data_IF_085887946776
#
_entry.id   IF_085887946776
#
_cell.length_a   1.000
_cell.length_b   1.000
_cell.length_c   1.000
_cell.angle_alpha   90.00
_cell.angle_beta   90.00
_cell.angle_gamma   90.00
#
_symmetry.space_group_name_H-M   'P 1'
#
loop_
_entity.id
_entity.type
_entity.pdbx_description
1 polymer ?
#
# COMPACT_ATOMS: atom_id res chain seq x y z
N UNK A 1 -26.49 17.46 20.34
CA UNK A 1 -26.93 16.70 19.11
C UNK A 1 -27.40 17.72 18.29
N UNK A 2 -27.99 18.61 18.22
CA UNK A 2 -28.67 19.27 17.17
C UNK A 2 -27.56 19.49 16.17
N UNK A 3 -26.36 19.85 16.61
CA UNK A 3 -25.35 20.43 16.08
C UNK A 3 -24.67 19.51 15.37
N UNK A 4 -24.30 17.95 15.64
CA UNK A 4 -24.03 17.05 14.89
C UNK A 4 -24.47 16.89 13.49
N UNK A 5 -26.19 17.28 13.77
CA UNK A 5 -26.63 16.62 12.61
C UNK A 5 -27.20 17.94 11.88
N UNK A 6 -26.98 19.01 11.78
CA UNK A 6 -26.82 20.21 11.29
C UNK A 6 -25.86 20.10 10.72
N UNK A 7 -24.35 19.78 10.90
CA UNK A 7 -23.58 19.75 10.27
C UNK A 7 -23.35 18.68 9.15
N UNK A 8 -23.88 17.19 9.35
CA UNK A 8 -24.05 16.31 8.49
C UNK A 8 -25.18 16.95 7.67
N UNK A 9 -26.02 17.96 7.72
CA UNK A 9 -26.98 17.82 6.91
C UNK A 9 -26.70 19.15 5.90
N UNK A 10 -25.76 19.80 6.15
CA UNK A 10 -25.17 21.22 5.63
C UNK A 10 -23.80 20.44 4.88
N UNK A 11 -22.51 19.91 5.38
CA UNK A 11 -21.81 19.20 4.96
C UNK A 11 -22.14 18.38 4.74
N UNK A 12 -22.97 18.06 3.42
CA UNK A 12 -22.40 16.52 2.68
C UNK A 12 -20.96 16.22 2.57
N UNK A 13 -20.39 15.26 3.87
CA UNK A 13 -19.04 15.09 4.43
C UNK A 13 -19.55 14.13 3.47
N UNK A 14 -18.37 14.10 1.70
CA UNK A 14 -18.45 12.47 0.63
C UNK A 14 -17.25 11.59 1.77
N UNK A 15 -16.83 12.07 2.76
CA UNK A 15 -15.97 10.94 3.53
C UNK A 15 -15.64 10.95 4.78
N UNK A 16 -16.37 9.87 5.50
CA UNK A 16 -15.85 9.72 6.50
C UNK A 16 -14.30 9.09 6.80
N UNK A 17 -13.73 9.90 7.26
CA UNK A 17 -12.38 9.81 8.16
C UNK A 17 -12.26 9.59 9.69
N UNK A 18 -12.12 8.36 10.76
CA UNK A 18 -11.28 8.34 12.04
C UNK A 18 -10.35 8.30 12.38
N UNK A 19 -9.77 8.92 12.81
CA UNK A 19 -8.49 8.88 14.01
C UNK A 19 -8.55 8.53 14.97
N UNK A 20 -7.98 7.16 15.63
CA UNK A 20 -8.82 7.01 16.76
C UNK A 20 -7.80 6.33 17.35
N UNK A 21 -7.25 7.17 18.99
CA UNK A 21 -6.31 7.18 19.55
C UNK A 21 -6.44 6.39 20.88
N UNK A 22 -6.09 5.36 20.80
CA UNK A 22 -6.34 4.32 22.32
C UNK A 22 -5.90 4.35 23.32
N UNK A 23 -5.15 5.98 23.05
CA UNK A 23 -4.57 5.77 24.67
C UNK A 23 -5.20 7.23 25.32
N UNK A 24 -6.06 7.80 24.63
CA UNK A 24 -6.31 9.09 25.11
C UNK A 24 -8.07 8.70 26.12
N UNK A 25 -8.66 7.71 25.58
CA UNK A 25 -9.21 7.36 26.72
C UNK A 25 -9.96 6.07 26.69
N UNK A 26 -8.57 5.28 27.42
CA UNK A 26 -8.43 3.87 27.39
C UNK A 26 -9.74 3.37 27.85
N UNK A 27 -10.43 3.40 28.87
CA UNK A 27 -11.23 2.77 29.44
C UNK A 27 -12.21 2.62 28.99
N UNK A 28 -13.01 4.07 27.36
CA UNK A 28 -14.14 4.47 26.98
C UNK A 28 -13.95 4.10 25.69
N UNK A 29 -12.83 3.19 24.59
CA UNK A 29 -12.49 3.14 23.53
C UNK A 29 -13.96 2.08 23.12
N UNK A 30 -13.96 1.19 23.75
CA UNK A 30 -15.42 0.50 23.27
C UNK A 30 -16.85 1.38 23.39
N UNK A 31 -17.15 2.17 24.19
CA UNK A 31 -18.08 3.46 24.18
C UNK A 31 -18.37 4.15 22.98
N UNK A 32 -16.93 4.67 23.22
CA UNK A 32 -16.44 5.40 21.86
C UNK A 32 -17.18 4.79 20.29
N UNK A 33 -16.32 3.62 20.32
CA UNK A 33 -16.70 2.69 18.55
C UNK A 33 -17.90 2.33 18.60
N UNK A 34 -19.14 2.07 20.12
CA UNK A 34 -20.41 1.71 20.20
C UNK A 34 -21.26 3.34 19.53
N UNK A 35 -20.27 4.24 20.20
CA UNK A 35 -21.26 5.74 19.62
C UNK A 35 -20.88 5.64 18.43
N UNK A 36 -20.03 5.67 17.88
CA UNK A 36 -19.45 5.71 16.50
C UNK A 36 -20.73 4.85 15.16
N UNK A 37 -20.38 3.67 16.10
CA UNK A 37 -21.36 2.31 14.87
C UNK A 37 -22.57 2.94 14.82
N UNK A 38 -23.27 3.12 16.27
CA UNK A 38 -24.21 3.98 16.00
C UNK A 38 -24.77 4.80 15.33
N UNK A 39 -24.09 5.61 14.59
CA UNK A 39 -24.16 7.10 13.68
C UNK A 39 -23.70 6.89 12.18
N UNK A 40 -22.55 6.37 12.14
CA UNK A 40 -22.02 5.82 10.92
C UNK A 40 -21.30 4.82 10.64
N UNK A 41 -21.74 3.01 10.56
CA UNK A 41 -21.09 2.09 10.84
C UNK A 41 -20.52 1.42 9.43
N UNK A 42 -20.22 2.42 8.49
CA UNK A 42 -19.74 2.31 7.47
C UNK A 42 -19.00 3.70 7.42
N UNK A 43 -17.51 3.36 7.17
CA UNK A 43 -16.57 4.59 7.23
C UNK A 43 -15.51 4.70 5.77
N UNK A 44 -15.05 5.40 5.88
CA UNK A 44 -14.19 5.19 4.31
C UNK A 44 -12.95 5.09 4.70
N UNK A 45 -12.41 5.37 5.44
CA UNK A 45 -10.79 5.50 6.81
C UNK A 45 -10.67 5.60 8.21
N UNK A 46 -9.66 4.89 8.57
CA UNK A 46 -9.35 5.38 9.74
C UNK A 46 -8.11 4.97 10.02
N UNK A 47 -7.29 5.65 11.03
CA UNK A 47 -6.35 5.95 11.59
C UNK A 47 -6.39 5.64 12.88
N UNK A 48 -5.60 4.34 13.20
CA UNK A 48 -5.63 3.73 14.74
C UNK A 48 -3.81 4.04 15.15
N UNK A 49 -4.05 4.54 16.31
CA UNK A 49 -2.52 5.27 16.66
C UNK A 49 -2.86 5.15 18.28
N UNK A 50 -1.67 5.27 18.86
CA UNK A 50 -0.90 5.45 20.62
C UNK A 50 -0.88 4.30 20.93
N UNK A 51 -0.65 3.47 22.33
CA UNK A 51 -0.24 2.55 22.49
C UNK A 51 -1.31 1.57 23.49
N UNK A 52 -1.13 0.00 23.43
CA UNK A 52 -1.99 -0.76 24.10
C UNK A 52 -1.19 -1.61 24.69
N UNK A 53 -2.03 -2.18 26.30
CA UNK A 53 -1.65 -3.19 26.44
C UNK A 53 -1.81 -4.83 25.95
N UNK A 54 -2.94 -4.50 25.15
CA UNK A 54 -3.95 -5.71 24.14
C UNK A 54 -4.44 -5.30 23.37
N UNK A 55 -4.40 -6.14 22.04
CA UNK A 55 -5.00 -6.06 21.29
C UNK A 55 -6.72 -5.72 20.46
N UNK A 56 -7.08 -6.03 22.11
CA UNK A 56 -8.90 -5.93 22.12
C UNK A 56 -9.63 -4.88 21.42
N UNK A 57 -8.98 -3.72 22.20
CA UNK A 57 -9.95 -2.58 21.05
C UNK A 57 -9.16 -1.79 20.03
N UNK A 58 -8.45 -2.51 19.32
CA UNK A 58 -8.24 -2.64 17.86
C UNK A 58 -8.87 -3.83 17.27
N UNK A 59 -9.02 -4.93 17.45
CA UNK A 59 -10.06 -5.85 17.72
C UNK A 59 -11.52 -5.44 17.51
N UNK A 60 -11.78 -4.91 18.26
CA UNK A 60 -13.14 -3.66 18.84
C UNK A 60 -13.62 -3.45 17.95
N UNK A 61 -12.96 -2.43 17.45
CA UNK A 61 -13.12 -1.37 16.32
C UNK A 61 -13.39 -2.27 15.15
N UNK A 62 -12.31 -2.94 14.71
CA UNK A 62 -12.30 -3.31 12.96
C UNK A 62 -13.12 -4.17 13.05
N UNK A 63 -14.17 -4.77 13.69
CA UNK A 63 -14.76 -6.07 13.78
C UNK A 63 -16.46 -4.80 13.77
N UNK A 64 -16.11 -3.93 14.59
CA UNK A 64 -17.23 -2.75 14.65
C UNK A 64 -17.86 -2.00 13.74
N UNK A 65 -16.83 -1.27 13.13
CA UNK A 65 -16.54 -0.59 12.35
C UNK A 65 -16.37 -1.21 10.66
N UNK A 66 -16.98 -1.16 9.50
CA UNK A 66 -16.78 -1.43 8.50
C UNK A 66 -16.58 -0.59 8.06
N UNK A 67 -14.75 -0.85 7.14
CA UNK A 67 -13.84 0.57 6.77
C UNK A 67 -13.90 0.44 5.46
N UNK A 68 -14.15 1.05 4.42
CA UNK A 68 -14.22 0.53 2.81
C UNK A 68 -13.08 1.29 1.72
N UNK A 69 -12.22 1.94 1.98
CA UNK A 69 -11.27 2.74 0.97
C UNK A 69 -9.74 2.79 1.97
N UNK A 70 -9.68 2.89 3.33
CA UNK A 70 -8.36 3.07 3.85
C UNK A 70 -8.21 3.06 5.21
N UNK A 71 -7.35 2.20 5.70
CA UNK A 71 -6.75 1.79 7.01
C UNK A 71 -5.35 1.88 7.39
N UNK A 72 -4.83 2.75 8.23
CA UNK A 72 -3.98 2.79 8.95
C UNK A 72 -3.33 2.27 10.50
N UNK A 73 -2.90 1.29 10.59
CA UNK A 73 -2.95 1.04 11.54
C UNK A 73 -0.87 1.95 11.89
N UNK A 74 -0.66 1.93 13.16
CA UNK A 74 0.43 2.72 13.44
C UNK A 74 -0.10 2.67 15.45
N UNK A 75 0.13 1.07 15.68
CA UNK A 75 0.34 0.65 16.98
C UNK A 75 1.04 -1.14 16.89
N UNK A 76 1.92 -0.94 18.10
CA UNK A 76 2.63 -2.17 18.23
C UNK A 76 1.44 -3.30 18.61
N UNK A 77 0.97 -4.25 17.90
CA UNK A 77 0.04 -5.18 18.16
C UNK A 77 0.50 -6.72 18.57
N UNK A 78 0.16 -7.95 19.24
CA UNK A 78 0.68 -9.12 19.64
C UNK A 78 1.47 -9.56 17.81
N UNK A 79 2.32 -10.69 18.35
CA UNK A 79 2.39 -11.28 16.75
C UNK A 79 1.30 -12.09 16.39
N UNK A 80 0.11 -12.20 17.44
CA UNK A 80 -0.87 -13.46 17.04
C UNK A 80 -2.17 -12.35 16.62
N UNK A 81 -1.85 -11.41 16.11
CA UNK A 81 -2.90 -10.22 15.81
C UNK A 81 -3.34 -10.99 14.29
N UNK A 82 -4.74 -10.68 14.11
CA UNK A 82 -5.17 -10.86 12.75
C UNK A 82 -6.01 -10.01 12.21
N UNK A 83 -5.67 -9.61 11.13
CA UNK A 83 -6.94 -8.37 10.66
C UNK A 83 -8.17 -8.80 9.95
N UNK A 84 -9.18 -8.56 10.97
CA UNK A 84 -10.62 -9.75 10.91
C UNK A 84 -11.23 -8.87 9.69
N UNK A 85 -11.02 -8.19 8.66
CA UNK A 85 -11.52 -7.76 7.81
C UNK A 85 -11.32 -8.43 6.37
N UNK A 86 -12.18 -8.54 5.46
CA UNK A 86 -11.65 -9.39 4.38
C UNK A 86 -12.25 -8.18 2.98
N UNK A 87 -12.64 -7.38 3.32
CA UNK A 87 -12.98 -6.28 2.06
C UNK A 87 -11.76 -5.71 1.16
N UNK A 88 -12.02 -5.27 0.28
CA UNK A 88 -11.23 -4.32 -0.77
C UNK A 88 -11.09 -3.28 0.18
N UNK A 89 -9.72 -2.83 0.07
CA UNK A 89 -9.26 -1.54 0.26
C UNK A 89 -8.21 -0.49 -0.37
N UNK A 90 -8.30 0.42 -1.04
CA UNK A 90 -8.04 1.41 -1.74
C UNK A 90 -6.49 1.49 -1.08
N UNK A 91 -6.08 1.40 0.12
CA UNK A 91 -5.05 1.53 1.11
C UNK A 91 -4.78 0.73 2.29
N UNK A 92 -4.08 0.20 2.28
CA UNK A 92 -3.90 -0.78 3.54
C UNK A 92 -1.92 -0.18 4.05
N UNK A 93 -2.23 0.75 5.28
CA UNK A 93 -0.91 0.71 5.93
C UNK A 93 -0.74 0.13 7.44
N UNK A 94 0.51 -0.42 7.55
CA UNK A 94 0.67 -0.42 9.00
C UNK A 94 2.55 -0.28 9.31
N UNK A 95 2.64 0.28 10.35
CA UNK A 95 3.80 0.63 10.74
C UNK A 95 4.92 -0.36 11.74
N UNK A 96 3.67 -1.14 12.66
CA UNK A 96 4.51 -2.36 13.08
C UNK A 96 3.92 -3.85 12.52
N UNK A 97 4.32 -4.06 11.72
CA UNK A 97 3.92 -5.16 11.16
C UNK A 97 4.55 -6.87 11.04
N UNK A 98 4.93 -7.16 12.34
CA UNK A 98 5.26 -8.45 12.97
C UNK A 98 4.72 -9.09 13.23
N UNK A 99 3.40 -8.81 13.28
CA UNK A 99 1.96 -9.96 12.79
C UNK A 99 1.73 -10.21 11.71
N UNK A 100 2.06 -9.54 10.63
CA UNK A 100 1.55 -9.74 9.18
C UNK A 100 2.60 -10.75 8.36
N UNK A 101 1.88 -12.09 8.64
CA UNK A 101 2.88 -13.65 8.51
C UNK A 101 2.70 -13.48 6.45
N UNK A 102 3.19 -14.27 6.03
CA UNK A 102 3.57 -14.71 5.03
C UNK A 102 1.76 -14.89 4.19
N UNK A 103 1.11 -16.02 5.12
CA UNK A 103 -0.57 -15.81 4.87
C UNK A 103 -1.37 -14.82 4.98
N UNK A 104 -0.87 -14.12 5.99
CA UNK A 104 -2.26 -12.57 6.13
C UNK A 104 -1.93 -12.06 5.20
N UNK A 105 -0.51 -11.60 4.48
CA UNK A 105 0.01 -10.86 3.34
C UNK A 105 -1.18 -11.62 2.54
N UNK A 106 -0.87 -12.66 1.89
CA UNK A 106 -1.62 -13.15 0.64
C UNK A 106 -3.23 -12.83 0.93
N UNK A 107 -3.69 -12.88 1.77
CA UNK A 107 -4.71 -13.08 1.94
C UNK A 107 -5.27 -11.33 2.15
N UNK A 108 -4.40 -10.60 2.54
CA UNK A 108 -4.70 -8.88 2.28
C UNK A 108 -5.25 -8.16 0.86
N UNK A 109 -6.78 -7.65 0.83
CA UNK A 109 -7.41 -7.20 -0.29
C UNK A 109 -7.11 -6.67 -0.35
N UNK A 110 -6.04 -5.72 -0.93
CA UNK A 110 -5.74 -4.10 -0.90
C UNK A 110 -4.88 -3.92 -2.18
N UNK A 111 -5.02 -3.15 -3.06
CA UNK A 111 -4.67 -1.97 -3.92
C UNK A 111 -3.45 -1.72 -4.13
N UNK A 112 -3.06 -1.09 -2.85
CA UNK A 112 -1.76 -0.20 -2.17
C UNK A 112 -1.74 -0.64 -0.84
N UNK A 113 -0.64 -1.51 -0.62
CA UNK A 113 0.19 -1.88 0.43
C UNK A 113 1.39 -1.55 0.81
N UNK A 114 1.22 -0.42 2.19
CA UNK A 114 2.88 -0.56 2.88
C UNK A 114 2.71 -1.40 4.45
N UNK A 115 3.59 -1.96 4.45
CA UNK A 115 3.72 -2.93 5.34
C UNK A 115 5.53 -2.71 5.89
N UNK A 116 5.52 -1.38 6.80
CA UNK A 116 6.73 -1.37 7.76
C UNK A 116 7.00 -2.50 9.24
N UNK A 117 8.19 -3.08 9.29
CA UNK A 117 8.38 -3.85 10.41
C UNK A 117 7.99 -4.82 10.32
N UNK A 118 7.63 -5.06 9.22
CA UNK A 118 7.63 -6.87 9.13
C UNK A 118 8.65 -7.52 9.26
N UNK A 119 8.24 -9.05 9.43
CA UNK A 119 9.12 -10.08 9.98
C UNK A 119 9.47 -11.07 8.87
N UNK A 120 8.96 -10.70 7.71
CA UNK A 120 8.93 -11.69 6.37
C UNK A 120 10.57 -11.85 6.08
N UNK A 121 10.52 -12.95 5.74
CA UNK A 121 12.07 -13.59 5.43
C UNK A 121 12.16 -13.01 3.62
N UNK A 122 13.65 -12.89 3.36
CA UNK A 122 13.50 -12.55 2.12
C UNK A 122 12.79 -13.61 0.83
N UNK A 123 13.07 -15.04 1.66
CA UNK A 123 12.24 -16.37 0.69
C UNK A 123 10.80 -16.17 0.59
N UNK A 124 10.15 -15.83 1.59
CA UNK A 124 8.88 -15.31 1.46
C UNK A 124 8.64 -13.83 0.59
N UNK A 125 9.40 -13.32 0.89
CA UNK A 125 9.49 -12.25 0.05
C UNK A 125 9.04 -12.79 -1.64
N UNK A 126 10.33 -13.24 -2.07
CA UNK A 126 11.00 -14.28 -3.37
C UNK A 126 9.59 -15.11 -3.50
N UNK A 127 8.80 -15.72 -2.77
CA UNK A 127 7.51 -16.90 -2.85
C UNK A 127 6.40 -15.76 -3.15
N UNK A 128 6.42 -14.90 -2.73
CA UNK A 128 4.97 -14.06 -2.92
C UNK A 128 5.13 -13.31 -4.49
N UNK A 129 6.39 -12.79 -4.82
CA UNK A 129 6.80 -12.48 -6.17
C UNK A 129 6.37 -13.52 -7.05
N UNK A 130 6.83 -14.43 -6.82
CA UNK A 130 6.80 -15.60 -7.62
C UNK A 130 4.74 -16.06 -7.77
N UNK A 131 4.67 -16.01 -6.78
CA UNK A 131 2.73 -16.14 -6.51
C UNK A 131 2.20 -15.05 -7.34
N UNK A 132 2.48 -13.75 -7.49
CA UNK A 132 1.98 -11.93 -7.91
C UNK A 132 2.25 -12.73 -9.49
N UNK A 133 3.57 -13.01 -10.01
CA UNK A 133 3.58 -13.46 -11.34
C UNK A 133 2.99 -14.31 -11.98
N UNK A 134 2.20 -15.30 -11.25
CA UNK A 134 1.46 -16.12 -11.81
C UNK A 134 0.09 -16.09 -11.50
N UNK A 135 0.00 -14.90 -10.83
CA UNK A 135 -1.53 -13.95 -10.76
C UNK A 135 -2.08 -15.02 -9.78
N UNK A 136 -1.43 -15.68 -8.97
CA UNK A 136 -1.83 -16.77 -7.33
C UNK A 136 -2.06 -15.43 -6.67
N UNK A 137 -1.91 -14.31 -6.25
CA UNK A 137 -2.67 -13.26 -5.32
C UNK A 137 -2.51 -11.96 -5.81
N UNK A 138 -2.80 -11.05 -5.26
CA UNK A 138 -3.51 -9.58 -5.21
C UNK A 138 -3.50 -8.97 -6.83
N UNK A 139 -4.23 -9.80 -7.42
CA UNK A 139 -4.51 -8.95 -9.02
C UNK A 139 -4.97 -7.63 -8.88
N UNK A 140 -5.32 -6.94 -8.05
CA UNK A 140 -5.38 -5.94 -8.25
C UNK A 140 -4.82 -4.31 -7.97
N UNK A 141 -3.62 -5.36 -7.61
CA UNK A 141 -2.20 -4.13 -6.74
C UNK A 141 -1.58 -3.21 -7.81
N UNK A 142 -1.24 -2.45 -7.24
CA UNK A 142 -0.88 -0.72 -8.18
C UNK A 142 0.12 -0.73 -7.16
N UNK A 143 0.30 -1.04 -5.66
CA UNK A 143 1.80 -0.82 -5.17
C UNK A 143 1.84 -1.42 -4.18
N UNK A 144 2.94 -1.83 -4.10
CA UNK A 144 3.78 -2.67 -2.95
C UNK A 144 4.92 -1.72 -1.94
N UNK A 145 4.96 -1.61 -0.88
CA UNK A 145 5.91 -1.32 -0.10
C UNK A 145 6.09 -1.96 0.96
N UNK A 146 7.47 -2.67 1.35
CA UNK A 146 7.81 -3.25 2.36
C UNK A 146 9.24 -3.51 2.91
N UNK A 147 9.32 -3.83 3.95
CA UNK A 147 10.85 -3.38 4.62
C UNK A 147 11.12 -4.64 4.96
N UNK A 148 12.52 -4.74 4.61
CA UNK A 148 13.68 -5.56 4.27
C UNK A 148 14.17 -5.85 5.28
N UNK A 149 13.95 -7.44 6.08
CA UNK A 149 14.79 -7.96 6.75
C UNK A 149 16.24 -8.20 7.05
N UNK A 150 16.93 -8.60 5.67
CA UNK A 150 17.99 -8.90 5.87
C UNK A 150 18.35 -8.34 4.24
N UNK A 151 19.02 -7.03 4.13
CA UNK A 151 19.60 -6.23 2.87
C UNK A 151 21.02 -7.09 2.73
N UNK A 152 21.59 -7.67 2.88
CA UNK A 152 22.88 -7.93 2.41
C UNK A 152 22.15 -9.61 1.53
N UNK A 153 21.37 -9.94 1.31
CA UNK A 153 20.41 -11.47 0.71
C UNK A 153 19.38 -10.85 -0.12
N UNK A 154 20.13 -10.00 -1.00
CA UNK A 154 18.55 -8.84 -1.65
C UNK A 154 18.74 -10.17 -3.32
N UNK A 155 20.26 -10.86 -3.35
CA UNK A 155 19.52 -11.92 -4.78
C UNK A 155 18.85 -13.44 -4.07
N UNK A 156 18.47 -13.74 -3.10
CA UNK A 156 17.32 -14.40 -2.69
C UNK A 156 16.17 -13.82 -3.00
N UNK A 157 15.80 -12.67 -3.20
CA UNK A 157 14.40 -11.76 -3.45
C UNK A 157 14.35 -11.73 -4.78
N UNK A 158 15.82 -11.74 -5.76
CA UNK A 158 15.27 -11.46 -7.05
C UNK A 158 15.38 -12.71 -7.65
N UNK A 159 15.70 -13.98 -7.40
CA UNK A 159 15.82 -14.84 -7.97
C UNK A 159 14.68 -15.82 -8.49
N UNK A 160 14.13 -14.86 -9.40
CA UNK A 160 13.09 -15.38 -10.53
C UNK A 160 13.13 -14.58 -11.85
N UNK A 161 12.67 -14.74 -13.01
CA UNK A 161 12.86 -14.47 -14.40
C UNK A 161 12.52 -12.82 -14.15
N UNK A 162 13.23 -11.64 -14.31
CA UNK A 162 13.41 -10.15 -14.25
C UNK A 162 14.10 -10.07 -15.24
N UNK A 163 14.21 -8.35 -16.02
CA UNK A 163 14.80 -7.53 -16.81
C UNK A 163 15.12 -6.94 -16.24
N UNK A 164 16.73 -6.07 -16.63
CA UNK A 164 16.58 -4.59 -16.42
C UNK A 164 16.52 -3.87 -16.67
N UNK A 165 15.99 -2.45 -15.86
CA UNK A 165 15.33 -1.26 -16.82
C UNK A 165 16.78 -0.55 -17.48
N UNK A 166 16.70 -0.36 -18.51
CA UNK A 166 17.81 0.23 -19.40
C UNK A 166 17.74 1.54 -18.90
N UNK A 167 18.85 1.91 -18.52
CA UNK A 167 19.30 2.89 -18.09
C UNK A 167 19.08 4.40 -18.70
N UNK A 168 19.10 4.14 -20.49
CA UNK A 168 18.68 5.26 -20.89
C UNK A 168 17.21 6.01 -20.92
N UNK A 169 16.55 5.21 -20.59
CA UNK A 169 14.90 5.29 -20.33
C UNK A 169 14.65 5.57 -19.39
N UNK A 170 14.26 6.50 -19.10
CA UNK A 170 13.44 7.39 -17.84
C UNK A 170 12.17 7.08 -17.88
N UNK A 171 11.79 6.72 -16.86
CA UNK A 171 10.43 5.93 -16.47
C UNK A 171 9.69 6.82 -14.99
N UNK A 172 8.64 7.32 -15.52
CA UNK A 172 8.11 8.43 -14.94
C UNK A 172 7.10 7.32 -13.85
N UNK A 173 7.38 6.62 -12.81
CA UNK A 173 5.80 6.23 -12.30
C UNK A 173 5.08 7.31 -11.34
N UNK A 174 3.72 7.17 -11.62
CA UNK A 174 3.16 7.97 -10.58
C UNK A 174 2.69 7.02 -8.93
N UNK A 175 3.06 8.21 -7.82
CA UNK A 175 3.05 7.54 -6.85
C UNK A 175 1.12 7.57 -5.96
N UNK A 176 1.05 7.19 -4.97
CA UNK A 176 -0.81 7.24 -5.01
C UNK A 176 -0.66 8.29 -4.19
N UNK A 177 -0.05 9.13 -3.40
CA UNK A 177 -0.11 10.84 -2.99
C UNK A 177 0.23 11.68 -4.82
N UNK A 178 0.08 10.94 -5.71
CA UNK A 178 -0.24 12.05 -7.11
C UNK A 178 1.00 12.47 -7.68
N UNK A 179 1.97 12.18 -7.03
CA UNK A 179 3.44 12.46 -6.97
C UNK A 179 3.86 11.94 -8.30
N UNK A 180 5.15 12.37 -8.72
CA UNK A 180 5.48 11.31 -10.13
C UNK A 180 7.05 11.78 -9.35
N UNK A 181 8.06 10.29 -9.45
CA UNK A 181 9.11 9.70 -9.51
C UNK A 181 9.27 9.60 -10.84
N UNK A 182 10.99 9.53 -11.17
CA UNK A 182 11.90 9.44 -11.57
C UNK A 182 12.66 8.02 -11.72
N UNK A 183 12.16 7.04 -12.25
CA UNK A 183 12.93 5.33 -12.18
C UNK A 183 13.83 5.56 -13.00
N UNK A 184 15.19 5.90 -12.58
CA UNK A 184 16.03 5.66 -14.04
C UNK A 184 16.38 3.74 -13.54
N UNK A 185 16.46 3.27 -12.31
CA UNK A 185 16.98 2.12 -12.33
C UNK A 185 15.97 1.11 -11.65
N UNK A 186 16.18 -0.09 -11.74
CA UNK A 186 15.50 -0.86 -11.24
C UNK A 186 15.39 -2.21 -11.85
N UNK A 187 14.21 -3.14 -11.73
CA UNK A 187 14.07 -4.29 -12.29
C UNK A 187 12.66 -4.86 -12.55
N UNK A 188 12.39 -5.20 -13.59
CA UNK A 188 11.07 -5.57 -14.36
C UNK A 188 10.66 -7.17 -14.38
N UNK A 189 9.48 -7.30 -13.16
CA UNK A 189 9.11 -8.21 -13.67
C UNK A 189 7.37 -8.57 -14.55
N UNK A 190 7.06 -9.68 -14.91
CA UNK A 190 6.36 -10.04 -15.57
C UNK A 190 4.61 -10.56 -14.92
N UNK A 191 3.82 -10.45 -14.42
CA UNK A 191 3.05 -11.12 -14.44
C UNK A 191 2.63 -12.16 -15.92
N UNK A 192 1.52 -13.56 -15.99
CA UNK A 192 1.12 -14.07 -17.27
C UNK A 192 -0.08 -13.62 -17.60
N UNK A 193 -0.63 -12.57 -17.22
CA UNK A 193 -1.77 -11.51 -17.84
C UNK A 193 -1.32 -10.52 -18.58
N UNK A 194 0.26 -9.91 -18.19
CA UNK A 194 0.98 -9.05 -19.46
C UNK A 194 0.90 -7.85 -18.60
N UNK A 195 0.69 -7.67 -17.06
CA UNK A 195 1.34 -6.78 -15.79
C UNK A 195 2.26 -6.76 -15.96
N UNK A 196 3.18 -5.80 -15.84
CA UNK A 196 4.37 -5.28 -15.75
C UNK A 196 4.58 -4.49 -14.16
N UNK A 197 5.53 -5.51 -13.36
CA UNK A 197 5.72 -5.11 -11.96
C UNK A 197 7.29 -4.42 -12.02
N UNK A 198 7.73 -2.85 -11.58
CA UNK A 198 9.04 -2.73 -11.29
C UNK A 198 9.35 -2.61 -10.12
N UNK A 199 10.06 -3.44 -9.61
CA UNK A 199 11.14 -3.63 -8.44
C UNK A 199 11.67 -2.22 -8.27
N UNK A 200 11.51 -1.82 -7.11
CA UNK A 200 13.01 -0.40 -6.87
C UNK A 200 13.13 -0.80 -5.21
N UNK A 201 14.56 -0.35 -4.99
CA UNK A 201 15.02 -0.84 -3.77
C UNK A 201 15.66 0.45 -2.96
N UNK A 202 15.14 1.35 -2.00
CA UNK A 202 15.24 2.60 -1.25
C UNK A 202 15.69 1.73 -0.21
N UNK A 203 16.67 2.85 0.60
CA UNK A 203 16.84 3.01 1.87
C UNK A 203 16.29 4.14 2.83
N UNK A 204 15.57 3.86 3.27
CA UNK A 204 15.12 5.48 4.58
C UNK A 204 15.80 4.81 6.19
N UNK A 205 16.27 6.01 6.19
CA UNK A 205 17.29 5.91 7.58
C UNK A 205 18.13 4.29 7.66
N UNK A 206 17.99 3.72 8.25
CA UNK A 206 18.07 2.33 8.65
C UNK A 206 18.02 1.08 7.89
N UNK A 207 16.77 1.56 7.53
CA UNK A 207 15.90 0.64 7.01
C UNK A 207 15.94 0.54 5.51
N UNK A 208 16.48 -1.02 4.50
CA UNK A 208 15.77 -1.20 3.33
C UNK A 208 14.69 -1.44 2.71
N UNK A 209 14.41 -0.77 1.94
CA UNK A 209 12.93 -1.62 1.60
C UNK A 209 12.45 -1.54 -0.14
N UNK A 210 11.53 -2.76 -0.18
CA UNK A 210 11.28 -3.09 -1.50
C UNK A 210 10.31 -2.51 -1.89
N UNK A 211 9.89 -2.06 -2.67
CA UNK A 211 9.29 -1.07 -3.47
C UNK A 211 8.73 -1.80 -4.76
N UNK A 212 7.44 -1.83 -5.49
CA UNK A 212 7.01 -2.51 -6.72
C UNK A 212 5.85 -1.66 -6.88
N UNK A 213 6.04 -1.21 -8.51
CA UNK A 213 5.08 -0.22 -8.92
C UNK A 213 4.29 -1.27 -10.23
N UNK A 214 3.53 -1.10 -10.21
CA UNK A 214 2.22 -2.40 -11.10
C UNK A 214 1.59 -1.22 -12.10
N UNK A 215 2.01 -1.90 -13.53
CA UNK A 215 1.36 -0.91 -14.57
C UNK A 215 1.03 -1.94 -15.88
N UNK A 216 0.38 -1.65 -16.61
CA UNK A 216 0.09 -2.60 -17.66
C UNK A 216 0.23 -1.27 -18.91
N UNK A 217 1.51 -1.54 -19.53
CA UNK A 217 1.82 -1.46 -21.09
C UNK A 217 0.04 -0.72 -21.84
N UNK A 218 0.38 0.18 -21.99
CA UNK A 218 -0.34 0.44 -22.88
C UNK A 218 0.13 -0.24 -24.54
N UNK A 219 0.10 -1.02 -24.81
CA UNK A 219 -0.25 -1.97 -26.14
C UNK A 219 -0.10 -0.51 -27.56
N UNK A 220 0.97 0.07 -27.85
CA UNK A 220 0.99 1.17 -28.76
C UNK A 220 0.18 1.83 -28.56
N UNK A 221 0.19 2.93 -27.97
CA UNK A 221 0.03 4.68 -28.46
C UNK A 221 0.47 5.30 -28.48
N UNK A 222 0.18 6.22 -29.44
CA UNK A 222 0.53 6.73 -30.41
C UNK A 222 1.18 8.47 -29.98
N UNK A 223 0.74 8.41 -28.42
CA UNK A 223 0.91 9.57 -27.65
C UNK A 223 2.66 9.12 -27.36
N UNK A 224 3.25 8.13 -26.75
CA UNK A 224 4.61 8.40 -26.45
C UNK A 224 5.30 8.32 -27.61
N UNK A 225 4.88 7.73 -28.74
CA UNK A 225 5.82 7.99 -30.17
C UNK A 225 5.83 9.08 -30.67
N UNK A 226 4.65 10.11 -30.48
CA UNK A 226 4.19 11.65 -30.67
C UNK A 226 5.02 12.51 -29.94
N UNK A 227 4.97 12.30 -28.58
CA UNK A 227 6.03 13.02 -27.39
C UNK A 227 7.60 12.75 -28.24
N UNK A 228 7.75 11.22 -28.25
CA UNK A 228 9.49 11.52 -28.71
C UNK A 228 9.69 11.79 -30.04
N UNK A 229 8.84 12.13 -31.32
CA UNK A 229 8.70 12.86 -32.46
C UNK A 229 9.08 14.58 -32.26
N UNK A 230 8.16 14.90 -30.95
CA UNK A 230 7.99 15.86 -31.30
C UNK A 230 9.09 16.65 -30.26
N UNK A 231 10.01 15.56 -28.48
CA UNK A 231 11.00 16.28 -28.75
C UNK A 231 12.18 15.99 -29.99
N UNK A 232 12.18 15.09 -30.32
CA UNK A 232 13.45 15.23 -31.77
C UNK A 232 13.11 16.00 -32.63
N UNK A 233 11.72 16.94 -32.92
CA UNK A 233 11.37 18.53 -33.24
C UNK A 233 11.86 19.55 -32.65
N UNK A 234 12.19 19.36 -31.42
CA UNK A 234 12.45 20.39 -31.06
C UNK A 234 13.98 20.37 -30.94
N UNK A 235 14.52 19.36 -30.70
CA UNK A 235 16.11 19.56 -30.36
C UNK A 235 16.84 19.68 -31.76
N UNK A 236 15.95 19.21 -32.71
CA UNK A 236 16.60 19.28 -34.61
C UNK A 236 16.93 21.14 -35.10
N UNK A 237 15.99 21.91 -33.77
CA UNK A 237 15.89 23.46 -34.59
C UNK A 237 16.92 24.14 -34.43
N UNK A 238 17.45 23.63 -33.33
CA UNK A 238 18.79 24.46 -32.78
C UNK A 238 19.89 24.67 -32.85
N UNK A 239 20.12 23.34 -34.35
CA UNK A 239 21.41 23.41 -34.92
C UNK A 239 21.43 23.59 -36.27
N UNK A 240 20.85 24.94 -36.63
CA UNK A 240 21.36 25.67 -37.94
C UNK A 240 21.37 27.37 -37.96
#
# INVERSE_FOLDING_TARGET
MKLLRIIKEVFLFCRHSIIFHLDSYPLQNKAIIDFIKSRTPSIDGCDIYGKTETDEDVEYFLNNLNVTEYVRIDVKLSDSFRFPQDNYLEYFVVYSASWVTFDQLLHLNASRLYIHGSILTNQELNSYLLLWMTSQCHQNLKFLLIDITEPQSLDTILNLPHERINPDVERIVRLPNNDTILLKEGIDIKRNDGMTGTIHFDWRLDKMRLMIFLYKWATNNECQKRVLIAMNRYWNKDIK
#
